data_IF_497284824389
#
_entry.id   IF_497284824389
#
_cell.length_a   1.000
_cell.length_b   1.000
_cell.length_c   1.000
_cell.angle_alpha   90.00
_cell.angle_beta   90.00
_cell.angle_gamma   90.00
#
_symmetry.space_group_name_H-M   'P 1'
#
loop_
_entity.id
_entity.type
_entity.pdbx_description
1 polymer ?
#
# COMPACT_ATOMS: atom_id res chain seq x y z
N UNK A 1 12.41 -10.31 -17.27
CA UNK A 1 11.21 -9.67 -16.29
C UNK A 1 10.35 -10.23 -16.86
N UNK A 2 9.64 -10.46 -17.77
CA UNK A 2 8.60 -10.64 -18.17
C UNK A 2 8.54 -12.06 -17.68
N UNK A 3 8.66 -12.67 -17.44
CA UNK A 3 8.46 -14.45 -16.55
C UNK A 3 8.23 -13.58 -15.19
N UNK A 4 8.76 -12.68 -14.44
CA UNK A 4 8.67 -13.01 -12.74
C UNK A 4 8.04 -11.45 -12.58
N UNK A 5 7.06 -11.23 -13.58
CA UNK A 5 6.08 -9.99 -13.25
C UNK A 5 4.69 -10.63 -13.57
N UNK A 6 3.69 -10.14 -12.67
CA UNK A 6 2.07 -10.67 -13.25
C UNK A 6 1.98 -10.06 -14.85
N UNK A 7 1.54 -10.75 -15.79
CA UNK A 7 1.16 -10.64 -16.96
C UNK A 7 0.70 -9.22 -17.15
N UNK A 8 -0.66 -9.04 -16.51
CA UNK A 8 -1.25 -7.75 -16.60
C UNK A 8 -0.08 -6.37 -15.77
N UNK A 9 0.47 -6.31 -15.11
CA UNK A 9 1.55 -5.23 -14.45
C UNK A 9 2.66 -5.31 -15.47
N UNK A 10 3.02 -6.40 -16.26
CA UNK A 10 4.26 -6.41 -17.04
C UNK A 10 3.37 -5.62 -18.66
N UNK A 11 2.51 -5.90 -18.86
CA UNK A 11 1.47 -4.93 -19.82
C UNK A 11 1.55 -3.36 -19.83
N UNK A 12 1.00 -3.01 -18.66
CA UNK A 12 1.36 -1.80 -18.02
C UNK A 12 2.56 -0.92 -17.91
N UNK A 13 3.58 -1.52 -17.55
CA UNK A 13 4.89 -1.55 -17.40
C UNK A 13 5.63 -1.31 -18.65
N UNK A 14 5.01 -2.49 -19.64
CA UNK A 14 5.49 -1.97 -21.09
C UNK A 14 4.93 -0.39 -21.76
N UNK A 15 3.17 -1.11 -21.70
CA UNK A 15 2.35 0.63 -22.18
C UNK A 15 2.95 1.87 -21.10
N UNK A 16 3.32 2.20 -20.23
CA UNK A 16 4.38 3.55 -19.79
C UNK A 16 4.68 4.56 -20.74
N UNK A 17 5.26 3.55 -21.78
CA UNK A 17 6.06 4.30 -22.64
C UNK A 17 5.35 5.05 -23.71
N UNK A 18 4.78 5.51 -23.64
CA UNK A 18 3.71 6.08 -24.58
C UNK A 18 3.78 7.70 -24.53
N UNK A 19 4.21 8.45 -22.82
CA UNK A 19 3.73 9.25 -22.70
C UNK A 19 5.14 10.44 -22.23
N UNK A 20 5.12 11.36 -23.77
CA UNK A 20 5.77 12.43 -24.16
C UNK A 20 6.89 12.77 -23.41
N UNK A 21 7.52 13.66 -24.08
CA UNK A 21 8.57 15.15 -23.78
C UNK A 21 8.49 15.50 -22.65
N UNK A 22 7.68 15.61 -21.75
CA UNK A 22 7.41 15.88 -20.13
C UNK A 22 7.80 15.39 -19.00
N UNK A 23 7.93 13.96 -19.06
CA UNK A 23 8.48 13.35 -17.75
C UNK A 23 9.85 13.01 -17.92
N UNK A 24 10.70 14.16 -17.92
CA UNK A 24 12.27 14.19 -18.06
C UNK A 24 13.22 13.98 -16.63
N UNK A 25 13.16 12.54 -16.63
CA UNK A 25 14.10 11.64 -15.81
C UNK A 25 13.41 11.40 -14.08
N UNK A 26 12.18 12.27 -14.07
CA UNK A 26 12.01 11.51 -12.79
C UNK A 26 10.64 10.20 -12.68
N UNK A 27 11.73 9.68 -11.65
CA UNK A 27 11.02 8.20 -11.86
C UNK A 27 9.38 7.90 -10.90
N UNK A 28 8.44 7.02 -11.49
CA UNK A 28 7.30 7.02 -11.14
C UNK A 28 7.65 5.48 -10.26
N UNK A 29 6.55 5.74 -8.79
CA UNK A 29 6.45 4.88 -7.66
C UNK A 29 5.37 4.02 -8.36
N UNK A 30 5.44 2.73 -8.71
CA UNK A 30 4.41 1.59 -8.85
C UNK A 30 4.17 1.00 -8.39
N UNK A 31 2.85 -0.27 -8.02
CA UNK A 31 3.09 -1.29 -7.12
C UNK A 31 3.27 -2.27 -8.73
N UNK A 32 4.02 -3.45 -8.42
CA UNK A 32 4.31 -4.35 -9.42
C UNK A 32 4.44 -5.43 -8.25
N UNK A 33 3.31 -6.66 -9.46
CA UNK A 33 3.22 -8.47 -8.38
C UNK A 33 4.40 -9.22 -8.72
N UNK A 34 5.35 -9.56 -8.62
CA UNK A 34 6.50 -9.88 -8.94
C UNK A 34 6.13 -11.74 -8.24
N UNK A 35 6.92 -12.07 -9.29
CA UNK A 35 7.25 -13.57 -8.14
C UNK A 35 7.94 -13.73 -6.86
N UNK A 36 7.70 -14.55 -6.17
CA UNK A 36 8.07 -14.96 -5.01
C UNK A 36 8.09 -16.46 -4.74
N UNK A 37 9.64 -16.76 -4.16
CA UNK A 37 9.59 -18.57 -3.61
C UNK A 37 9.74 -18.10 -2.42
N UNK A 38 8.98 -17.28 -1.58
CA UNK A 38 8.58 -17.37 -0.25
C UNK A 38 7.13 -17.39 -0.07
N UNK A 39 6.53 -18.23 1.14
CA UNK A 39 5.04 -18.38 1.43
C UNK A 39 5.11 -17.08 1.88
N UNK A 40 4.05 -17.05 2.65
CA UNK A 40 2.92 -15.70 3.35
C UNK A 40 3.85 -16.45 5.25
N UNK A 41 3.59 -17.86 5.18
CA UNK A 41 3.80 -18.57 6.09
C UNK A 41 5.61 -18.83 6.21
N UNK A 42 6.27 -18.22 5.71
CA UNK A 42 8.09 -18.37 5.39
C UNK A 42 8.11 -19.47 5.02
N UNK A 43 7.39 -20.50 4.38
CA UNK A 43 8.08 -21.47 3.34
C UNK A 43 9.00 -21.24 2.19
N UNK A 44 10.34 -21.70 2.15
CA UNK A 44 10.54 -21.88 0.38
C UNK A 44 9.68 -22.84 0.04
N UNK A 45 9.38 -21.83 -1.47
CA UNK A 45 8.75 -22.84 -2.79
C UNK A 45 9.70 -22.86 -3.56
N UNK A 46 9.63 -23.90 -4.68
CA UNK A 46 9.89 -23.83 -6.21
C UNK A 46 9.81 -22.48 -7.02
N UNK A 47 10.13 -22.00 -8.03
CA UNK A 47 10.04 -21.54 -9.11
C UNK A 47 8.67 -21.94 -9.64
N UNK A 48 8.14 -22.94 -9.99
CA UNK A 48 6.48 -23.34 -11.00
C UNK A 48 5.65 -23.11 -9.84
N UNK A 49 5.90 -23.03 -8.66
CA UNK A 49 4.71 -22.72 -7.12
C UNK A 49 5.02 -21.29 -6.66
N UNK A 50 5.84 -20.60 -7.60
CA UNK A 50 6.16 -19.12 -6.48
C UNK A 50 5.10 -18.34 -7.01
N UNK A 51 4.47 -17.59 -6.16
CA UNK A 51 3.59 -16.74 -5.96
C UNK A 51 3.62 -15.52 -6.17
N UNK A 52 2.94 -14.98 -7.16
CA UNK A 52 2.98 -13.16 -6.85
C UNK A 52 2.94 -12.56 -5.82
N UNK A 53 3.67 -11.36 -5.40
CA UNK A 53 3.72 -10.87 -3.98
C UNK A 53 4.08 -9.09 -4.40
N UNK A 54 2.90 -8.20 -4.03
CA UNK A 54 3.09 -6.99 -4.67
C UNK A 54 4.29 -6.63 -3.64
N UNK A 55 5.41 -5.54 -4.65
CA UNK A 55 6.44 -4.65 -4.47
C UNK A 55 6.34 -3.79 -5.03
N UNK A 56 6.75 -2.46 -4.05
CA UNK A 56 6.75 -1.01 -4.70
C UNK A 56 7.84 -0.64 -5.19
N UNK A 57 7.62 -0.62 -6.55
CA UNK A 57 8.90 -0.18 -7.45
C UNK A 57 8.80 1.53 -7.73
N UNK A 58 10.11 1.97 -7.68
CA UNK A 58 10.44 2.92 -8.07
C UNK A 58 11.32 3.49 -10.01
N UNK A 59 10.13 3.36 -10.90
CA UNK A 59 10.81 2.98 -11.94
C UNK A 59 11.39 4.45 -12.63
N UNK A 60 12.06 4.88 -13.55
CA UNK A 60 12.70 5.71 -14.14
C UNK A 60 13.38 5.03 -15.78
N UNK A 61 13.02 6.04 -16.29
CA UNK A 61 13.98 5.64 -17.23
C UNK A 61 14.70 6.82 -18.28
N UNK A 62 16.24 6.47 -18.50
CA UNK A 62 17.08 7.36 -18.98
C UNK A 62 17.11 6.89 -20.17
N UNK A 63 17.48 8.15 -20.86
CA UNK A 63 17.95 8.43 -22.54
C UNK A 63 19.59 8.52 -22.39
N UNK A 64 20.17 7.60 -22.90
CA UNK A 64 21.57 7.38 -23.50
C UNK A 64 21.63 7.54 -24.60
N UNK A 65 22.61 7.86 -24.84
CA UNK A 65 22.90 8.04 -26.42
C UNK A 65 22.78 7.17 -27.52
N UNK A 66 22.93 5.68 -27.12
CA UNK A 66 22.26 5.13 -27.91
C UNK A 66 21.25 4.02 -27.48
N UNK A 67 20.72 4.58 -26.82
CA UNK A 67 18.97 4.26 -27.02
C UNK A 67 18.54 4.68 -25.49
N UNK A 68 17.60 3.58 -24.84
CA UNK A 68 16.90 3.75 -23.50
C UNK A 68 16.89 2.67 -22.39
N UNK A 69 17.47 3.27 -21.53
CA UNK A 69 17.95 2.47 -20.67
C UNK A 69 16.62 2.54 -19.31
N UNK A 70 16.31 1.67 -18.73
CA UNK A 70 15.17 1.43 -17.60
C UNK A 70 15.59 0.73 -16.60
N UNK A 71 15.34 1.62 -15.31
CA UNK A 71 15.66 0.78 -13.61
C UNK A 71 14.79 0.97 -13.11
N UNK A 72 14.68 -0.31 -12.67
CA UNK A 72 14.01 -0.62 -11.40
C UNK A 72 14.55 -1.07 -9.96
N UNK A 73 14.34 0.48 -9.34
CA UNK A 73 14.16 0.02 -7.85
C UNK A 73 13.28 -0.34 -7.02
N UNK A 74 13.30 -1.74 -6.92
CA UNK A 74 12.42 -2.54 -5.85
C UNK A 74 12.48 -2.70 -4.62
N UNK A 75 11.32 -2.02 -3.57
CA UNK A 75 11.77 -2.60 -2.12
C UNK A 75 10.62 -3.36 -1.66
N UNK A 76 10.74 -4.47 -1.04
CA UNK A 76 10.35 -5.33 -0.68
C UNK A 76 10.12 -5.80 0.69
N UNK A 77 9.36 -5.65 1.81
CA UNK A 77 9.57 -5.98 2.93
C UNK A 77 9.57 -7.54 3.27
N UNK A 78 10.67 -8.31 4.18
CA UNK A 78 11.36 -9.43 4.19
C UNK A 78 9.62 -10.06 4.63
N UNK A 79 9.60 -11.63 3.78
CA UNK A 79 8.73 -12.42 3.99
C UNK A 79 9.03 -13.05 5.29
N UNK A 80 8.41 -13.80 6.36
CA UNK A 80 8.61 -14.39 7.94
C UNK A 80 8.82 -14.33 8.86
N UNK A 81 8.96 -12.69 9.05
CA UNK A 81 8.09 -11.77 10.13
C UNK A 81 6.28 -11.57 9.99
N UNK A 82 5.81 -12.54 10.97
CA UNK A 82 4.46 -12.48 11.68
C UNK A 82 4.20 -10.71 11.37
N UNK A 83 2.90 -10.91 11.17
CA UNK A 83 2.48 -9.49 10.59
C UNK A 83 2.28 -8.38 11.83
N UNK A 84 2.81 -8.31 12.45
CA UNK A 84 3.63 -7.47 13.71
C UNK A 84 4.30 -6.96 13.77
N UNK A 85 5.61 -6.46 12.89
CA UNK A 85 6.46 -6.13 12.87
C UNK A 85 7.08 -4.83 11.51
N UNK A 86 5.79 -3.58 12.64
CA UNK A 86 6.13 -2.42 12.30
C UNK A 86 7.02 -2.16 13.42
N UNK A 87 7.70 -2.98 13.76
CA UNK A 87 8.54 -2.55 15.18
C UNK A 87 9.87 -2.45 14.77
N UNK A 88 10.30 -1.22 15.14
CA UNK A 88 12.45 -0.88 15.06
C UNK A 88 12.54 -0.05 14.08
N UNK A 89 12.81 0.56 14.20
CA UNK A 89 13.85 2.08 13.82
C UNK A 89 13.16 3.41 13.43
N UNK A 90 13.21 4.41 14.64
CA UNK A 90 13.50 5.76 14.46
C UNK A 90 13.34 5.62 15.60
N UNK A 91 14.37 6.66 16.43
CA UNK A 91 14.44 7.39 17.47
C UNK A 91 13.17 8.48 18.07
N UNK A 92 13.54 8.85 19.07
CA UNK A 92 12.38 10.02 20.31
C UNK A 92 10.82 10.01 19.85
N UNK A 93 10.44 9.46 21.17
CA UNK A 93 8.92 10.45 21.56
C UNK A 93 7.87 10.62 20.72
N UNK A 94 7.64 9.57 19.88
CA UNK A 94 5.67 9.57 19.49
C UNK A 94 5.13 7.93 20.06
N UNK A 95 4.38 7.83 20.74
CA UNK A 95 3.90 6.56 21.48
C UNK A 95 3.70 5.77 20.34
N UNK A 96 4.56 4.51 20.50
CA UNK A 96 5.34 3.39 19.41
C UNK A 96 4.07 2.22 18.96
N UNK A 97 2.75 2.91 18.53
CA UNK A 97 1.69 1.91 18.07
C UNK A 97 1.17 2.32 16.35
N UNK A 98 1.75 0.97 16.07
CA UNK A 98 1.22 1.39 14.54
C UNK A 98 -0.14 1.21 14.40
N UNK A 99 -0.55 2.89 13.70
CA UNK A 99 -1.57 3.32 13.73
C UNK A 99 -2.14 2.35 12.37
N UNK A 100 -3.00 1.75 13.11
CA UNK A 100 -3.93 0.82 11.90
C UNK A 100 -5.46 0.27 11.95
N UNK A 101 -6.12 0.42 11.09
CA UNK A 101 -7.64 0.38 10.61
C UNK A 101 -8.00 -0.98 9.84
N UNK A 102 -9.01 -1.45 9.97
CA UNK A 102 -9.65 -2.69 8.88
C UNK A 102 -10.56 -2.10 8.39
N UNK A 103 -11.13 -2.73 7.42
CA UNK A 103 -12.51 -2.01 6.10
C UNK A 103 -12.86 -3.40 5.86
N UNK A 104 -14.17 -3.02 5.79
CA UNK A 104 -15.00 -3.83 4.38
C UNK A 104 -14.51 -3.54 3.07
N UNK A 105 -14.73 -4.00 1.95
CA UNK A 105 -14.49 -3.59 1.09
C UNK A 105 -14.80 -2.41 0.25
N UNK A 106 -15.89 -1.85 0.82
CA UNK A 106 -16.17 -0.29 0.58
C UNK A 106 -15.71 0.57 1.55
N UNK A 107 -14.16 0.46 1.68
CA UNK A 107 -13.58 0.91 2.96
C UNK A 107 -14.57 1.40 4.18
N UNK A 108 -15.46 0.90 4.55
CA UNK A 108 -16.00 1.21 6.15
C UNK A 108 -15.15 0.58 7.12
N UNK A 109 -15.11 1.25 7.97
CA UNK A 109 -14.24 0.96 10.26
C UNK A 109 -15.04 -0.49 9.80
N UNK A 110 -14.24 -1.51 10.06
CA UNK A 110 -14.29 -2.44 10.51
C UNK A 110 -13.35 -2.69 12.01
N UNK A 111 -12.80 -2.05 12.55
CA UNK A 111 -11.50 -1.96 13.26
C UNK A 111 -11.02 -0.76 13.32
N UNK A 112 -10.28 -0.21 14.03
CA UNK A 112 -9.45 0.70 14.26
C UNK A 112 -8.71 1.01 15.62
N UNK A 113 -7.43 0.86 15.64
CA UNK A 113 -6.39 0.95 16.50
C UNK A 113 -6.58 2.01 17.25
N UNK A 114 -6.13 1.48 19.39
CA UNK A 114 -6.62 2.82 20.00
C UNK A 114 -5.74 3.97 19.71
N UNK A 115 -4.04 3.92 19.10
CA UNK A 115 -3.22 4.89 18.40
C UNK A 115 -3.87 6.00 17.48
N UNK A 116 -4.81 5.13 16.79
CA UNK A 116 -5.02 5.89 15.53
C UNK A 116 -6.33 6.60 15.80
N UNK A 117 -6.79 5.99 16.88
CA UNK A 117 -8.32 6.70 17.56
C UNK A 117 -7.98 8.07 18.16
N UNK A 118 -6.61 8.03 18.88
CA UNK A 118 -6.08 8.83 19.85
C UNK A 118 -5.60 10.06 18.92
N UNK A 119 -4.54 9.74 17.94
CA UNK A 119 -4.26 10.90 16.88
C UNK A 119 -5.46 11.45 16.38
N UNK A 120 -6.57 10.93 15.77
CA UNK A 120 -7.45 11.69 14.77
C UNK A 120 -8.28 12.66 16.33
N UNK A 121 -8.10 11.88 17.75
CA UNK A 121 -9.40 12.73 18.53
C UNK A 121 -10.93 11.89 17.94
N UNK A 122 -11.01 11.11 17.43
CA UNK A 122 -12.73 10.80 17.37
C UNK A 122 -12.99 9.68 18.85
N UNK A 123 -14.05 9.44 19.21
CA UNK A 123 -14.65 8.46 19.45
C UNK A 123 -14.40 7.24 18.33
N UNK A 124 -14.05 6.12 19.10
CA UNK A 124 -13.59 4.82 17.90
C UNK A 124 -14.92 4.00 17.91
N UNK A 125 -16.38 4.24 18.36
CA UNK A 125 -17.27 4.07 18.13
C UNK A 125 -18.55 4.53 17.19
N UNK A 126 -17.97 5.99 17.25
CA UNK A 126 -18.13 6.94 15.80
C UNK A 126 -17.34 6.52 14.82
N UNK A 127 -16.52 5.90 14.55
CA UNK A 127 -15.72 5.63 12.84
C UNK A 127 -16.51 4.47 12.32
N UNK A 128 -17.01 3.63 13.00
CA UNK A 128 -17.00 1.74 12.87
C UNK A 128 -18.66 2.26 12.25
N UNK A 129 -18.33 1.81 10.56
CA UNK A 129 -19.38 1.44 9.79
C UNK A 129 -19.14 2.66 8.73
N UNK A 130 -18.52 3.85 9.01
CA UNK A 130 -18.51 5.29 8.12
C UNK A 130 -17.59 4.82 7.09
N UNK A 131 -17.61 5.70 6.52
CA UNK A 131 -16.33 5.51 5.46
C UNK A 131 -15.43 6.03 5.72
N UNK A 132 -14.06 5.60 5.20
CA UNK A 132 -12.58 6.00 5.41
C UNK A 132 -12.81 7.24 4.91
N UNK A 133 -13.56 7.15 3.49
CA UNK A 133 -13.14 8.48 2.17
C UNK A 133 -13.56 9.40 3.17
N UNK A 134 -14.77 9.67 4.26
CA UNK A 134 -14.80 11.17 4.78
C UNK A 134 -14.15 11.49 6.04
N UNK A 135 -12.77 11.06 6.13
CA UNK A 135 -11.56 11.45 6.61
C UNK A 135 -10.75 11.79 5.87
N UNK A 136 -10.62 11.96 4.45
CA UNK A 136 -10.10 12.32 3.95
C UNK A 136 -10.11 13.51 3.39
N UNK A 137 -9.25 14.76 3.45
CA UNK A 137 -9.24 16.14 2.99
C UNK A 137 -9.81 15.97 1.37
N UNK A 138 -10.61 16.77 0.76
CA UNK A 138 -11.41 16.71 -0.18
C UNK A 138 -10.63 16.79 -1.56
N UNK A 139 -9.11 17.86 -1.38
CA UNK A 139 -8.46 17.74 -2.71
C UNK A 139 -7.57 16.40 -2.79
N UNK A 140 -7.45 15.27 -1.93
CA UNK A 140 -7.01 14.37 -1.85
C UNK A 140 -7.44 13.00 -1.67
N UNK A 141 -8.76 13.25 -2.24
CA UNK A 141 -10.05 12.15 -2.01
C UNK A 141 -9.26 11.11 -3.55
N UNK A 142 -9.45 11.99 -4.90
CA UNK A 142 -9.33 10.86 -6.29
C UNK A 142 -7.45 10.25 -5.58
N UNK A 143 -6.91 10.85 -5.22
CA UNK A 143 -5.36 10.21 -5.01
C UNK A 143 -5.69 8.96 -4.14
N UNK A 144 -6.25 9.00 -3.44
CA UNK A 144 -6.31 7.68 -2.29
C UNK A 144 -7.75 6.95 -2.95
N UNK A 145 -8.85 7.05 -3.99
CA UNK A 145 -9.41 6.72 -4.56
C UNK A 145 -8.38 5.80 -5.61
N UNK A 146 -7.98 6.30 -5.95
CA UNK A 146 -7.09 5.38 -7.01
C UNK A 146 -6.21 4.37 -6.48
N UNK A 147 -5.45 4.67 -5.29
CA UNK A 147 -4.96 3.92 -4.87
C UNK A 147 -5.51 2.87 -4.28
N UNK A 148 -6.72 2.68 -3.54
CA UNK A 148 -7.56 2.13 -2.74
C UNK A 148 -8.08 1.54 -4.24
N UNK A 149 -8.20 1.17 -5.51
CA UNK A 149 -8.65 0.83 -6.92
C UNK A 149 -7.46 -0.03 -7.01
N UNK A 150 -6.58 0.61 -6.67
CA UNK A 150 -5.21 -0.68 -7.53
C UNK A 150 -5.00 -1.93 -6.41
N UNK A 151 -5.14 -1.32 -5.39
CA UNK A 151 -5.47 -2.29 -4.07
C UNK A 151 -6.12 -3.66 -4.41
N UNK A 152 -7.37 -3.25 -4.94
CA UNK A 152 -8.28 -4.26 -5.11
C UNK A 152 -8.21 -4.71 -6.09
N UNK A 153 -7.34 -4.83 -7.32
CA UNK A 153 -6.56 -5.64 -8.65
C UNK A 153 -5.18 -6.02 -8.09
N UNK A 154 -4.85 -5.22 -7.18
CA UNK A 154 -3.26 -6.08 -6.96
C UNK A 154 -3.12 -6.66 -5.60
N UNK A 155 -3.47 -6.53 -4.72
CA UNK A 155 -4.09 -6.94 -3.31
C UNK A 155 -2.91 -5.70 -2.17
N UNK A 156 -2.01 -4.61 -2.55
CA UNK A 156 -1.78 -3.87 -1.69
C UNK A 156 -1.48 -2.91 -3.00
N UNK A 157 -1.47 -1.37 -2.00
CA UNK A 157 -0.60 0.00 -2.68
C UNK A 157 -0.35 0.43 -1.14
N UNK A 158 0.72 1.58 -1.80
CA UNK A 158 1.00 2.19 -1.35
C UNK A 158 0.41 3.72 -1.46
N UNK A 159 -0.05 4.16 -1.03
CA UNK A 159 -0.61 5.85 -1.50
C UNK A 159 0.35 6.95 -1.13
N UNK A 160 0.18 7.87 -2.08
CA UNK A 160 0.82 9.29 -2.01
C UNK A 160 0.73 9.65 -0.33
N UNK A 161 1.25 10.52 -0.09
CA UNK A 161 1.10 11.01 0.77
C UNK A 161 -0.47 12.23 0.74
N UNK A 162 -1.09 12.51 1.73
CA UNK A 162 -2.28 12.42 1.87
C UNK A 162 -2.60 13.28 3.23
N UNK A 163 -3.57 14.02 3.29
CA UNK A 163 -4.12 14.65 4.93
C UNK A 163 -5.48 13.95 5.01
N UNK A 164 -5.70 13.83 6.59
CA UNK A 164 -6.86 13.03 6.83
C UNK A 164 -7.00 14.52 7.99
N UNK A 165 -8.52 14.22 7.88
CA UNK A 165 -9.15 15.42 8.45
C UNK A 165 -9.23 15.12 10.32
N UNK A 166 -8.64 15.38 11.65
CA UNK A 166 -9.45 15.17 12.45
C UNK A 166 -10.17 15.88 13.18
N UNK A 167 -10.38 15.67 14.84
CA UNK A 167 -11.44 16.47 15.65
C UNK A 167 -10.95 18.10 15.37
N UNK A 168 -11.94 18.91 15.39
CA UNK A 168 -11.52 19.95 15.40
C UNK A 168 -11.09 20.68 14.16
N UNK A 169 -10.98 19.76 12.86
CA UNK A 169 -10.58 20.57 11.79
C UNK A 169 -9.20 20.55 11.68
N UNK A 170 -8.32 19.67 12.41
CA UNK A 170 -7.06 19.39 12.54
C UNK A 170 -6.64 18.69 11.50
N UNK A 171 -5.56 18.60 10.53
CA UNK A 171 -4.99 18.00 9.41
C UNK A 171 -3.83 17.08 10.16
N UNK A 172 -3.60 16.10 9.34
CA UNK A 172 -2.92 14.67 9.52
C UNK A 172 -2.46 14.86 8.33
N UNK A 173 -0.59 15.15 8.20
CA UNK A 173 -0.21 14.16 6.98
C UNK A 173 0.15 12.67 7.41
N UNK A 174 -0.40 11.56 6.25
CA UNK A 174 -0.27 10.26 6.26
C UNK A 174 0.38 9.65 5.15
N UNK A 175 0.92 8.51 5.36
CA UNK A 175 0.70 7.46 4.28
C UNK A 175 0.24 6.45 4.33
N UNK A 176 -0.12 5.72 3.50
CA UNK A 176 -0.94 4.43 4.11
C UNK A 176 -0.37 3.69 3.02
N UNK A 177 -0.09 2.15 3.85
CA UNK A 177 -0.33 1.11 3.26
C UNK A 177 -1.22 0.31 3.25
N UNK A 178 -1.99 -0.07 2.49
CA UNK A 178 -2.93 -0.65 2.14
C UNK A 178 -3.24 -2.39 1.69
N UNK A 179 -3.70 -3.51 2.33
CA UNK A 179 -3.34 -4.79 1.78
C UNK A 179 -4.59 -5.38 1.92
N UNK A 180 -4.93 -6.57 0.84
CA UNK A 180 -6.17 -7.10 1.02
C UNK A 180 -5.81 -8.32 1.94
N UNK A 181 -6.55 -8.87 2.99
CA UNK A 181 -6.32 -9.88 3.60
C UNK A 181 -7.48 -10.72 3.43
N UNK A 182 -7.45 -12.11 3.31
CA UNK A 182 -7.86 -13.36 2.89
C UNK A 182 -7.98 -13.92 4.60
N UNK A 183 -8.82 -14.28 4.92
CA UNK A 183 -9.19 -14.88 6.48
C UNK A 183 -10.18 -15.94 6.12
N UNK A 184 -9.71 -17.39 6.46
CA UNK A 184 -10.24 -18.45 6.57
C UNK A 184 -10.11 -19.50 7.92
N UNK A 185 -11.52 -18.61 8.62
CA UNK A 185 -11.96 -20.13 10.07
C UNK A 185 -13.20 -20.61 9.90
N UNK A 186 -12.75 -21.49 10.24
CA UNK A 186 -13.54 -22.65 10.59
C UNK A 186 -14.80 -23.08 9.32
N UNK A 187 -13.92 -22.96 8.11
CA UNK A 187 -14.08 -22.71 6.66
C UNK A 187 -14.84 -21.67 6.35
N UNK A 188 -15.57 -20.42 6.97
CA UNK A 188 -15.55 -19.63 6.58
C UNK A 188 -14.50 -18.57 5.86
N UNK A 189 -14.88 -18.21 4.40
CA UNK A 189 -13.89 -17.32 4.16
C UNK A 189 -14.06 -15.97 3.92
N UNK A 190 -13.52 -14.88 4.67
CA UNK A 190 -13.71 -13.80 4.93
C UNK A 190 -12.57 -12.73 4.50
N UNK A 191 -12.94 -11.42 3.59
CA UNK A 191 -12.07 -10.35 3.29
C UNK A 191 -12.30 -9.23 3.68
N UNK A 192 -11.07 -8.59 4.22
CA UNK A 192 -10.97 -7.11 5.14
C UNK A 192 -9.27 -6.98 4.43
N UNK A 193 -9.89 -5.30 4.64
CA UNK A 193 -8.78 -5.04 3.86
C UNK A 193 -7.88 -4.18 5.41
N UNK A 194 -6.74 -4.10 5.59
CA UNK A 194 -5.93 -3.75 6.77
C UNK A 194 -5.61 -2.72 5.95
N UNK A 195 -5.49 -1.24 6.53
CA UNK A 195 -4.90 -0.32 6.31
C UNK A 195 -3.55 -0.21 7.44
N UNK A 196 -2.30 0.49 7.46
CA UNK A 196 -1.42 0.58 8.06
C UNK A 196 -0.88 2.32 7.80
N UNK A 197 -1.04 3.40 8.67
CA UNK A 197 -0.91 4.67 8.27
C UNK A 197 0.52 4.59 9.08
N UNK A 198 1.43 5.75 8.35
CA UNK A 198 2.85 6.73 8.91
C UNK A 198 2.26 7.79 8.69
N UNK A 199 2.41 8.62 9.93
CA UNK A 199 2.40 10.08 10.02
C UNK A 199 3.55 10.80 10.02
N UNK A 200 3.20 11.68 9.07
CA UNK A 200 4.49 12.36 9.01
C UNK A 200 4.60 13.85 9.36
N UNK A 201 4.91 13.79 10.44
CA UNK A 201 4.52 15.15 11.20
C UNK A 201 5.11 14.97 12.97
#
# INVERSE_FOLDING_TARGET
LKEFIHTNDYEEYISCDIGGAIDRGNGQVRTLRMKSVISPRGRNLNLKNALFKPVVCYIRSLCADNGRVRVIQASAQPAGQGSSVFTTSRTTDVQSGTYMTRHTYDMKFSYVSESFNYILRHEARSLMGTSFYNLVYPADLNAVVVSIREMLTKGHTRTPYYRLIGLNKSVLWVQTEATIVNHTAKGQKGQYIICVHQLIG
#
